data_IF_329002144751
#
_entry.id   IF_329002144751
#
_cell.length_a   1.000
_cell.length_b   1.000
_cell.length_c   1.000
_cell.angle_alpha   90.00
_cell.angle_beta   90.00
_cell.angle_gamma   90.00
#
_symmetry.space_group_name_H-M   'P 1'
#
loop_
_entity.id
_entity.type
_entity.pdbx_description
1 polymer ?
#
# COMPACT_ATOMS: atom_id res chain seq x y z
N UNK A 1 -12.69 -37.17 0.38
CA UNK A 1 -13.72 -35.79 0.97
C UNK A 1 -13.12 -34.73 -0.23
N UNK A 2 -13.73 -34.61 -1.32
CA UNK A 2 -13.43 -33.70 -2.67
C UNK A 2 -13.39 -32.82 -2.12
N UNK A 3 -12.10 -31.91 -2.72
CA UNK A 3 -12.04 -30.49 -2.76
C UNK A 3 -13.01 -29.27 -3.58
N UNK A 4 -14.18 -29.38 -3.12
CA UNK A 4 -14.95 -28.30 -4.32
C UNK A 4 -14.46 -27.11 -4.39
N UNK A 5 -14.21 -26.48 -5.64
CA UNK A 5 -13.50 -25.49 -5.76
C UNK A 5 -14.50 -24.05 -5.31
N UNK A 6 -14.59 -23.32 -4.64
CA UNK A 6 -15.56 -22.55 -4.07
C UNK A 6 -15.92 -21.91 -4.94
N UNK A 7 -17.48 -21.13 -5.54
CA UNK A 7 -17.38 -20.81 -6.67
C UNK A 7 -17.08 -19.25 -6.39
N UNK A 8 -16.13 -18.89 -7.76
CA UNK A 8 -15.63 -17.48 -7.67
C UNK A 8 -16.78 -16.24 -7.46
N UNK A 9 -18.25 -16.72 -7.66
CA UNK A 9 -19.25 -15.56 -7.71
C UNK A 9 -19.40 -15.11 -6.06
N UNK A 10 -19.35 -15.87 -5.30
CA UNK A 10 -19.78 -15.16 -3.86
C UNK A 10 -18.50 -14.16 -3.04
N UNK A 11 -17.44 -14.46 -3.63
CA UNK A 11 -16.45 -13.47 -2.94
C UNK A 11 -16.63 -11.86 -3.75
N UNK A 12 -17.42 -11.62 -5.01
CA UNK A 12 -17.60 -10.71 -5.27
C UNK A 12 -18.55 -9.61 -4.89
N UNK A 13 -19.71 -10.46 -3.98
CA UNK A 13 -21.09 -10.07 -4.08
C UNK A 13 -21.00 -9.52 -2.98
N UNK A 14 -20.22 -9.43 -1.82
CA UNK A 14 -19.65 -9.18 -0.54
C UNK A 14 -19.15 -7.64 -0.71
N UNK A 15 -18.47 -7.56 -1.86
CA UNK A 15 -17.65 -6.27 -2.14
C UNK A 15 -18.69 -5.09 -2.33
N UNK A 16 -19.92 -5.56 -3.05
CA UNK A 16 -20.59 -4.54 -3.96
C UNK A 16 -22.11 -4.73 -2.67
N UNK A 17 -21.50 -4.82 -1.24
CA UNK A 17 -23.08 -4.74 -0.40
C UNK A 17 -23.06 -3.24 0.18
N UNK A 18 -24.47 -2.71 0.10
CA UNK A 18 -24.76 -1.37 0.78
C UNK A 18 -24.56 -0.52 -0.85
N UNK A 19 -24.67 -1.03 -1.90
CA UNK A 19 -24.66 -0.64 -3.11
C UNK A 19 -25.82 -0.38 -3.90
N UNK A 20 -26.74 0.33 -4.99
CA UNK A 20 -27.46 0.03 -5.32
C UNK A 20 -27.24 0.92 -6.56
N UNK A 21 -28.35 0.20 -8.04
CA UNK A 21 -28.39 1.40 -9.19
C UNK A 21 -26.95 1.35 -9.45
N UNK A 22 -26.56 2.94 -10.47
CA UNK A 22 -25.56 3.38 -11.03
C UNK A 22 -24.22 2.87 -10.37
N UNK A 23 -24.50 2.85 -9.00
CA UNK A 23 -23.46 2.93 -8.11
C UNK A 23 -22.59 1.37 -7.61
N UNK A 24 -23.36 0.77 -7.68
CA UNK A 24 -23.27 -0.78 -7.75
C UNK A 24 -22.60 -1.01 -9.42
N UNK A 25 -23.24 -0.56 -9.91
CA UNK A 25 -22.74 -0.94 -11.70
C UNK A 25 -21.40 -0.27 -12.10
N UNK A 26 -21.11 0.71 -11.14
CA UNK A 26 -19.78 1.63 -11.50
C UNK A 26 -18.60 0.72 -10.60
N UNK A 27 -18.93 0.20 -9.28
CA UNK A 27 -18.48 -0.69 -8.43
C UNK A 27 -17.77 -1.88 -9.14
N UNK A 28 -19.03 -2.64 -9.72
CA UNK A 28 -19.09 -3.95 -10.43
C UNK A 28 -17.51 -3.86 -11.38
N UNK A 29 -17.69 -3.09 -12.15
CA UNK A 29 -16.52 -2.67 -13.56
C UNK A 29 -15.38 -2.19 -12.91
N UNK A 30 -15.07 -1.18 -12.17
CA UNK A 30 -14.05 -1.19 -11.04
C UNK A 30 -13.37 -2.52 -10.40
N UNK A 31 -13.65 -3.21 -9.65
CA UNK A 31 -13.41 -4.57 -9.53
C UNK A 31 -13.16 -5.66 -10.26
N UNK A 32 -13.98 -5.92 -11.34
CA UNK A 32 -13.61 -6.78 -12.33
C UNK A 32 -12.32 -6.08 -12.66
N UNK A 33 -12.20 -4.65 -13.21
CA UNK A 33 -10.58 -4.27 -14.00
C UNK A 33 -9.60 -4.32 -12.51
N UNK A 34 -9.42 -4.19 -11.49
CA UNK A 34 -8.88 -4.39 -10.20
C UNK A 34 -8.13 -5.64 -10.62
N UNK A 35 -8.94 -6.63 -10.35
CA UNK A 35 -9.47 -8.41 -10.80
C UNK A 35 -7.99 -8.36 -11.43
N UNK A 36 -8.46 -7.84 -12.90
CA UNK A 36 -7.40 -8.04 -13.98
C UNK A 36 -5.56 -7.75 -14.03
N UNK A 37 -5.85 -6.53 -13.02
CA UNK A 37 -4.47 -6.27 -12.57
C UNK A 37 -3.69 -6.90 -11.57
N UNK A 38 -4.87 -8.05 -11.41
CA UNK A 38 -3.76 -9.20 -10.37
C UNK A 38 -4.25 -8.66 -8.57
N UNK A 39 -4.64 -7.73 -8.98
CA UNK A 39 -5.17 -7.17 -7.04
C UNK A 39 -6.34 -8.48 -6.42
N UNK A 40 -6.04 -8.84 -5.27
CA UNK A 40 -7.12 -9.81 -4.74
C UNK A 40 -8.10 -9.09 -3.53
N UNK A 41 -9.26 -10.03 -3.85
CA UNK A 41 -10.30 -9.81 -3.23
C UNK A 41 -10.34 -9.41 -1.80
N UNK A 42 -9.05 -9.71 -0.90
CA UNK A 42 -8.89 -9.27 0.06
C UNK A 42 -8.41 -7.84 0.00
N UNK A 43 -7.63 -7.95 -0.69
CA UNK A 43 -7.01 -6.42 -0.56
C UNK A 43 -8.00 -5.26 -1.07
N UNK A 44 -8.60 -5.97 -2.12
CA UNK A 44 -9.75 -4.90 -2.48
C UNK A 44 -10.99 -4.49 -0.95
N UNK A 45 -11.37 -5.81 0.08
CA UNK A 45 -11.46 -5.71 1.15
C UNK A 45 -11.21 -4.77 1.94
N UNK A 46 -10.19 -4.45 1.95
CA UNK A 46 -8.98 -3.90 3.09
C UNK A 46 -9.21 -2.69 2.77
N UNK A 47 -9.27 -1.98 1.40
CA UNK A 47 -8.78 -0.57 0.90
C UNK A 47 -10.51 -0.16 0.52
N UNK A 48 -10.62 0.73 1.32
CA UNK A 48 -11.79 1.70 1.14
C UNK A 48 -11.16 3.53 1.18
N UNK A 49 -11.48 4.62 -0.17
CA UNK A 49 -12.17 3.69 -1.63
C UNK A 49 -10.96 2.73 -2.23
N UNK A 50 -11.19 1.85 -2.99
CA UNK A 50 -10.14 0.67 -3.48
C UNK A 50 -9.51 1.12 -4.83
N UNK A 51 -10.07 2.90 -5.32
CA UNK A 51 -9.65 3.51 -6.55
C UNK A 51 -8.42 3.60 -7.44
N UNK A 52 -7.42 3.57 -5.72
CA UNK A 52 -6.27 3.84 -5.76
C UNK A 52 -5.06 2.62 -5.71
N UNK A 53 -5.65 1.28 -5.34
CA UNK A 53 -4.84 0.43 -4.99
C UNK A 53 -4.15 -0.02 -6.44
N UNK A 54 -4.59 -0.09 -7.59
CA UNK A 54 -3.82 -0.32 -8.90
C UNK A 54 -2.77 0.82 -8.70
N UNK A 55 -2.89 1.82 -8.13
CA UNK A 55 -1.87 2.83 -8.15
C UNK A 55 -0.80 2.38 -7.05
N UNK A 56 -0.96 2.42 -6.04
CA UNK A 56 -0.07 1.90 -5.27
C UNK A 56 0.64 0.76 -5.40
N UNK A 57 0.72 -0.28 -6.25
CA UNK A 57 1.43 -1.03 -6.85
C UNK A 57 2.53 -0.43 -7.60
N UNK A 58 2.37 0.77 -8.29
CA UNK A 58 3.45 1.92 -9.00
C UNK A 58 4.21 2.35 -8.17
N UNK A 59 3.65 2.36 -6.59
CA UNK A 59 4.62 3.30 -6.01
C UNK A 59 5.43 2.65 -5.12
N UNK A 60 5.59 1.30 -5.31
CA UNK A 60 6.16 0.45 -4.45
C UNK A 60 5.38 -1.02 -3.71
N UNK A 61 4.55 -0.95 -3.34
CA UNK A 61 3.40 -1.95 -2.52
C UNK A 61 3.27 -3.19 -3.80
N UNK A 62 4.23 -3.95 -3.64
CA UNK A 62 4.31 -5.63 -4.41
C UNK A 62 3.73 -6.46 -3.95
N UNK A 63 2.27 -6.28 -3.02
CA UNK A 63 1.20 -6.94 -1.97
C UNK A 63 2.28 -7.80 -1.22
N UNK A 64 4.18 -8.17 -0.95
CA UNK A 64 4.54 -8.67 -0.26
C UNK A 64 4.51 -7.80 1.37
N UNK A 65 4.35 -8.62 2.22
CA UNK A 65 3.97 -7.99 3.37
C UNK A 65 5.27 -9.17 4.08
N UNK A 66 5.66 -8.90 5.07
CA UNK A 66 7.21 -9.38 6.03
C UNK A 66 7.20 -8.89 7.08
N UNK A 67 7.93 -9.65 7.89
CA UNK A 67 7.99 -9.47 9.40
C UNK A 67 9.09 -8.70 9.72
N UNK A 68 9.36 -7.81 10.72
CA UNK A 68 10.31 -7.24 11.54
C UNK A 68 11.68 -8.24 10.93
N UNK A 69 11.34 -9.43 12.15
CA UNK A 69 12.22 -10.39 12.26
C UNK A 69 13.10 -10.84 10.83
N UNK A 70 12.15 -10.86 9.72
CA UNK A 70 12.41 -11.12 8.16
C UNK A 70 13.52 -10.20 8.01
N UNK A 71 13.05 -8.82 8.22
CA UNK A 71 14.02 -7.73 7.60
C UNK A 71 14.92 -7.01 8.27
N UNK A 72 15.24 -7.52 9.74
CA UNK A 72 16.17 -7.84 10.18
C UNK A 72 17.13 -8.70 10.21
N UNK A 73 16.74 -10.02 9.75
CA UNK A 73 18.09 -11.31 9.52
C UNK A 73 18.15 -10.88 7.72
N UNK A 74 17.30 -10.26 6.62
CA UNK A 74 17.38 -10.63 5.40
C UNK A 74 18.22 -9.03 5.23
N UNK A 75 18.33 -7.70 5.96
CA UNK A 75 19.42 -6.71 5.48
C UNK A 75 20.10 -6.49 6.66
N UNK A 76 20.71 -7.54 7.49
CA UNK A 76 21.51 -7.01 8.43
C UNK A 76 21.08 -5.85 9.52
N UNK A 77 20.30 -5.08 9.56
CA UNK A 77 19.91 -3.92 10.78
C UNK A 77 19.46 -4.71 12.27
N UNK A 78 20.33 -3.96 13.05
CA UNK A 78 19.33 -4.52 14.29
C UNK A 78 18.04 -4.44 14.39
N UNK A 79 17.11 -5.12 14.77
CA UNK A 79 15.97 -5.46 14.86
C UNK A 79 15.68 -4.17 16.18
N UNK A 80 16.39 -4.02 16.68
CA UNK A 80 15.57 -2.76 18.08
C UNK A 80 15.49 -1.23 16.91
N UNK A 81 16.44 -1.09 16.55
CA UNK A 81 16.92 0.10 15.27
C UNK A 81 15.77 0.23 14.93
N UNK A 82 15.86 -1.20 13.96
CA UNK A 82 14.91 -0.93 12.47
C UNK A 82 13.42 -0.51 13.59
N UNK A 83 12.77 -1.41 14.22
CA UNK A 83 11.70 -0.55 14.91
C UNK A 83 11.50 0.55 15.48
N UNK A 84 12.69 1.43 15.83
CA UNK A 84 12.65 2.49 16.16
C UNK A 84 12.01 3.76 14.85
N UNK A 85 13.24 2.81 13.70
CA UNK A 85 12.93 3.63 12.65
C UNK A 85 11.62 3.61 12.11
N UNK A 86 11.23 2.45 11.98
CA UNK A 86 10.02 1.77 11.55
C UNK A 86 8.78 2.76 12.48
N UNK A 87 8.68 3.15 13.69
CA UNK A 87 7.97 3.83 14.32
C UNK A 87 8.11 5.34 14.10
N UNK A 88 9.73 5.83 13.76
CA UNK A 88 9.45 7.32 13.41
C UNK A 88 9.31 7.64 11.97
N UNK A 89 8.96 6.54 10.70
CA UNK A 89 8.63 6.91 9.62
C UNK A 89 6.86 7.08 10.02
N UNK A 90 6.26 6.23 10.85
CA UNK A 90 5.26 6.60 11.39
C UNK A 90 4.28 5.28 10.51
N UNK A 91 4.70 4.33 10.57
CA UNK A 91 4.43 2.91 10.08
C UNK A 91 3.54 2.47 10.64
N UNK A 92 2.46 1.38 10.84
CA UNK A 92 1.82 0.64 11.64
C UNK A 92 2.65 -0.12 12.91
N UNK A 93 2.16 0.15 14.23
CA UNK A 93 2.71 -0.40 15.50
C UNK A 93 2.51 -1.78 15.74
N UNK A 94 3.23 -2.65 15.44
CA UNK A 94 3.47 -3.64 15.87
C UNK A 94 4.11 -4.51 16.50
N UNK A 95 3.62 -4.92 17.84
CA UNK A 95 4.27 -5.11 19.08
C UNK A 95 5.46 -6.53 18.58
N UNK A 96 4.57 -7.14 18.07
CA UNK A 96 5.03 -8.75 17.99
C UNK A 96 5.80 -8.47 16.15
N UNK A 97 7.13 -9.01 16.49
CA UNK A 97 8.16 -9.02 15.69
C UNK A 97 8.07 -9.89 14.36
N UNK A 98 7.27 -10.93 14.41
CA UNK A 98 7.09 -11.81 14.02
C UNK A 98 6.09 -12.04 13.11
N UNK A 99 4.92 -10.56 12.81
CA UNK A 99 3.55 -10.58 12.45
C UNK A 99 4.08 -9.82 10.97
N UNK A 100 3.83 -10.88 9.95
CA UNK A 100 3.90 -10.33 8.49
C UNK A 100 3.14 -9.34 7.84
N UNK A 101 3.54 -8.04 8.13
CA UNK A 101 2.40 -6.76 8.37
C UNK A 101 3.05 -5.50 7.54
N UNK A 102 4.32 -5.19 7.57
CA UNK A 102 5.15 -4.52 7.03
C UNK A 102 5.44 -4.79 5.53
N UNK A 103 4.81 -3.78 4.37
CA UNK A 103 5.54 -3.85 3.11
C UNK A 103 7.19 -3.94 2.74
N UNK A 104 6.86 -5.26 2.16
CA UNK A 104 8.65 -5.30 1.84
C UNK A 104 9.58 -4.06 1.60
N UNK A 105 8.85 -3.63 0.50
CA UNK A 105 9.60 -1.90 0.23
C UNK A 105 9.85 -0.83 1.14
N UNK A 106 9.36 -1.23 2.37
CA UNK A 106 8.82 -0.33 3.37
C UNK A 106 10.26 -0.68 4.70
N UNK A 107 10.41 -1.75 4.50
CA UNK A 107 11.50 -2.93 5.26
C UNK A 107 12.39 -2.87 4.68
N UNK A 108 12.81 -3.05 3.57
CA UNK A 108 14.09 -2.30 2.74
C UNK A 108 14.72 -0.88 2.77
N UNK A 109 13.67 0.07 2.57
CA UNK A 109 13.65 1.19 3.01
C UNK A 109 13.73 1.54 4.81
N UNK A 110 13.56 1.14 5.67
CA UNK A 110 13.92 1.28 7.07
C UNK A 110 15.54 0.27 7.14
N UNK A 111 15.91 -0.44 6.67
CA UNK A 111 17.22 -1.60 6.93
C UNK A 111 18.13 -0.26 6.68
N UNK A 112 17.92 0.97 5.36
CA UNK A 112 18.87 1.85 4.97
C UNK A 112 19.89 2.24 6.37
N UNK A 113 18.81 2.75 7.19
CA UNK A 113 19.09 3.16 8.66
C UNK A 113 20.39 2.87 9.33
N UNK A 114 20.61 1.18 9.42
CA UNK A 114 21.81 0.48 10.04
C UNK A 114 23.33 1.06 9.28
N UNK A 115 23.46 1.60 7.54
CA UNK A 115 24.30 1.80 7.04
C UNK A 115 25.24 3.45 7.86
N UNK A 116 24.02 3.88 8.24
CA UNK A 116 24.51 5.11 8.79
C UNK A 116 25.07 5.22 9.98
N UNK A 117 24.43 4.59 10.78
CA UNK A 117 25.00 3.81 12.24
C UNK A 117 26.42 3.52 12.26
N UNK A 118 26.59 2.44 11.08
CA UNK A 118 28.13 1.94 10.87
C UNK A 118 29.06 2.54 10.26
N UNK A 119 28.66 3.43 9.52
CA UNK A 119 29.45 4.91 9.68
C UNK A 119 29.84 5.89 10.65
N UNK A 120 29.11 5.42 12.04
CA UNK A 120 29.64 6.07 13.41
C UNK A 120 28.80 6.82 13.60
N UNK A 121 27.46 7.52 12.84
CA UNK A 121 26.56 8.22 13.31
C UNK A 121 25.94 7.63 14.58
N UNK A 122 25.46 8.53 15.57
CA UNK A 122 24.33 8.41 16.10
C UNK A 122 22.88 7.95 16.51
N UNK A 123 22.46 6.35 16.33
CA UNK A 123 21.59 6.21 16.49
C UNK A 123 20.15 7.14 16.86
N UNK A 124 20.37 7.45 17.93
CA UNK A 124 19.13 8.62 18.31
C UNK A 124 19.13 9.73 16.78
N UNK A 125 20.26 10.05 16.66
CA UNK A 125 19.85 11.80 15.91
C UNK A 125 19.42 10.32 14.67
N UNK A 126 20.07 9.23 14.07
CA UNK A 126 19.50 8.71 12.83
C UNK A 126 18.12 8.56 12.86
N UNK A 127 17.42 8.67 13.64
CA UNK A 127 15.90 8.22 14.22
C UNK A 127 15.06 9.88 14.06
N UNK A 128 15.90 10.52 14.54
CA UNK A 128 14.91 12.02 14.58
C UNK A 128 15.39 12.26 13.35
N UNK A 129 16.42 12.38 12.47
CA UNK A 129 16.22 12.69 11.30
C UNK A 129 15.25 11.79 10.19
N UNK A 130 14.92 10.36 10.78
CA UNK A 130 13.68 10.24 9.70
C UNK A 130 12.45 10.52 10.28
N UNK A 131 12.04 10.84 11.49
CA UNK A 131 11.26 11.57 11.82
C UNK A 131 10.86 12.79 11.72
N UNK A 132 12.01 13.63 11.29
CA UNK A 132 12.07 15.16 10.73
C UNK A 132 11.12 14.61 8.67
N UNK A 133 12.37 14.01 8.12
CA UNK A 133 12.13 13.49 7.03
C UNK A 133 10.12 13.39 6.51
N UNK A 134 9.91 11.85 7.35
CA UNK A 134 8.58 11.26 7.49
C UNK A 134 8.09 12.49 7.43
N UNK A 135 7.53 13.14 8.31
CA UNK A 135 7.11 14.56 8.84
C UNK A 135 6.90 15.38 7.47
N UNK A 136 7.86 15.61 7.10
CA UNK A 136 8.28 16.72 5.84
C UNK A 136 7.38 15.98 4.33
N UNK A 137 7.92 14.85 4.37
CA UNK A 137 7.67 13.84 3.11
C UNK A 137 5.91 13.63 3.35
N UNK A 138 5.20 13.39 4.47
CA UNK A 138 4.20 13.12 4.71
C UNK A 138 2.92 14.45 4.00
N UNK A 139 3.55 15.75 4.22
CA UNK A 139 3.16 16.77 3.81
C UNK A 139 2.89 17.14 2.43
N UNK A 140 4.36 16.70 1.83
CA UNK A 140 4.45 16.55 0.21
C UNK A 140 3.61 15.59 -0.29
N UNK A 141 3.67 14.37 0.48
CA UNK A 141 2.69 13.35 -0.51
C UNK A 141 1.00 13.90 -0.65
N UNK A 142 0.62 14.18 0.07
CA UNK A 142 -0.93 15.34 0.83
C UNK A 142 -1.29 15.95 -0.51
N UNK A 143 -0.12 16.96 -0.19
CA UNK A 143 -0.87 17.84 -1.92
C UNK A 143 -0.03 16.95 -3.10
N UNK A 144 0.89 16.65 -3.49
CA UNK A 144 0.90 15.40 -4.91
C UNK A 144 -0.51 14.45 -4.77
N UNK A 145 -1.30 13.95 -4.26
CA UNK A 145 -2.16 13.24 -4.06
C UNK A 145 -3.14 14.05 -4.46
N UNK A 146 -3.58 15.63 -3.62
CA UNK A 146 -4.55 16.24 -4.24
C UNK A 146 -4.15 16.50 -5.74
N UNK A 147 -3.10 17.27 -5.84
CA UNK A 147 -2.49 17.57 -7.43
C UNK A 147 -2.75 16.24 -8.06
N UNK A 148 -2.86 15.18 -8.25
CA UNK A 148 -3.25 13.64 -9.16
C UNK A 148 -4.52 14.11 -9.16
N UNK A 149 -5.61 13.75 -8.15
CA UNK A 149 -6.71 13.79 -8.02
C UNK A 149 -7.58 14.75 -8.38
N UNK A 150 -6.96 16.33 -7.94
CA UNK A 150 -7.59 16.97 -9.23
C UNK A 150 -7.48 16.78 -10.93
N UNK A 151 -5.94 16.48 -10.94
CA UNK A 151 -6.54 16.57 -12.32
C UNK A 151 -6.81 14.99 -13.35
N UNK A 152 -7.68 14.37 -12.51
CA UNK A 152 -8.42 13.35 -12.55
C UNK A 152 -9.77 13.75 -12.42
N UNK A 153 -9.96 14.00 -11.45
CA UNK A 153 -11.30 14.33 -11.75
C UNK A 153 -11.55 15.62 -12.20
N UNK A 154 -12.68 15.47 -13.25
CA UNK A 154 -12.65 16.40 -13.98
C UNK A 154 -14.61 16.63 -13.53
N UNK A 155 -15.33 17.81 -12.94
CA UNK A 155 -16.62 17.69 -13.22
C UNK A 155 -17.88 17.24 -14.54
N UNK A 156 -18.32 16.21 -14.17
CA UNK A 156 -19.18 15.39 -14.87
C UNK A 156 -18.80 14.18 -15.91
N UNK A 157 -17.37 13.58 -14.91
CA UNK A 157 -17.14 12.35 -15.69
C UNK A 157 -17.59 11.28 -14.59
N UNK A 158 -18.17 10.25 -15.23
CA UNK A 158 -18.89 9.11 -14.87
C UNK A 158 -17.65 8.19 -14.25
N UNK A 159 -17.64 7.63 -12.81
CA UNK A 159 -16.63 7.11 -12.08
C UNK A 159 -16.00 5.82 -12.77
N UNK A 160 -15.81 5.90 -14.35
CA UNK A 160 -15.33 4.77 -14.85
C UNK A 160 -15.00 5.28 -16.25
N UNK A 161 -13.64 5.77 -16.25
CA UNK A 161 -12.98 6.07 -17.56
C UNK A 161 -11.78 4.71 -17.80
N UNK A 162 -12.26 4.05 -18.41
CA UNK A 162 -11.53 2.53 -18.27
C UNK A 162 -9.88 3.01 -19.49
N UNK A 163 -8.85 2.85 -18.55
CA UNK A 163 -7.83 3.46 -19.53
C UNK A 163 -7.39 2.88 -20.83
N UNK A 164 -8.73 1.99 -21.29
CA UNK A 164 -8.50 1.39 -22.93
C UNK A 164 -8.47 2.08 -24.14
N UNK A 165 -8.43 3.70 -23.90
CA UNK A 165 -8.23 4.46 -24.86
C UNK A 165 -7.10 5.49 -24.96
N UNK A 166 -6.21 5.16 -24.75
CA UNK A 166 -4.66 6.20 -25.14
C UNK A 166 -3.64 4.81 -26.07
N UNK A 167 -4.57 4.55 -27.27
CA UNK A 167 -3.73 3.81 -27.96
C UNK A 167 -4.23 4.67 -29.52
N UNK A 168 -3.80 5.53 -29.99
CA UNK A 168 -3.73 5.95 -31.32
C UNK A 168 -3.62 7.69 -31.58
N UNK A 169 -2.60 7.49 -32.20
CA UNK A 169 -1.68 9.12 -32.24
C UNK A 169 -0.65 9.51 -31.62
#
# INVERSE_FOLDING_TARGET
>A
MEHVPEPVGRDIADLLDGLDGTARAERAELIAWLLEQGITADEIRLANPPLLLATRRLIGDDGTYVSAREISETYGIDLALLQRVQRAIGLARVDDPDAAVHMRADGEAAATAQRFVELGLNPDQIVMVVRVLAEGLSHAAEVMRYTALSAIMRPGSPRCRSPRRRRRW
#
